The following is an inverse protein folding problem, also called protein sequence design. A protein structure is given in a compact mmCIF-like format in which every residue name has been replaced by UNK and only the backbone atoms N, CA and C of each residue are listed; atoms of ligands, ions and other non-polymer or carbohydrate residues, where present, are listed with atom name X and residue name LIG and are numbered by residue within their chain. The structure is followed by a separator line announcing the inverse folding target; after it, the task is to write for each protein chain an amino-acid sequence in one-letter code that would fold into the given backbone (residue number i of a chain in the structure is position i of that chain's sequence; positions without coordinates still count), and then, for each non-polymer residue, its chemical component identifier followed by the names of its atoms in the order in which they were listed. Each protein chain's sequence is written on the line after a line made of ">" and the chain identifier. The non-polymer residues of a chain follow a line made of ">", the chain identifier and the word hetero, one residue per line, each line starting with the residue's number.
data_IF_665492734871
#
_entry.id   IF_665492734871
#
_cell.length_a   1.000
_cell.length_b   1.000
_cell.length_c   1.000
_cell.angle_alpha   90.00
_cell.angle_beta   90.00
_cell.angle_gamma   90.00
#
_symmetry.space_group_name_H-M   'P 1'
#
loop_
_entity.id
_entity.type
_entity.pdbx_description
1 polymer ?
#
# COMPACT_ATOMS: atom_id res chain seq x y z
N UNK A 1 14.47 -19.06 -23.42
CA UNK A 1 13.65 -18.15 -24.04
C UNK A 1 12.27 -18.37 -23.73
N UNK A 2 11.29 -18.05 -23.86
CA UNK A 2 9.76 -18.55 -23.57
C UNK A 2 9.71 -18.35 -25.21
N UNK A 3 8.71 -19.51 -25.30
CA UNK A 3 7.50 -19.66 -26.86
C UNK A 3 6.83 -18.45 -26.74
N UNK A 4 7.53 -17.38 -27.72
CA UNK A 4 6.65 -16.22 -27.77
C UNK A 4 5.20 -15.98 -28.60
N UNK A 5 4.76 -17.57 -28.43
CA UNK A 5 3.25 -17.93 -28.99
C UNK A 5 2.36 -17.94 -27.75
N UNK A 6 2.87 -17.76 -26.77
CA UNK A 6 1.75 -18.00 -25.51
C UNK A 6 1.87 -16.45 -24.80
N UNK A 7 2.58 -15.98 -25.30
CA UNK A 7 2.46 -14.19 -24.66
C UNK A 7 1.03 -13.91 -24.93
N UNK A 8 0.74 -12.89 -24.62
CA UNK A 8 -0.37 -12.03 -25.00
C UNK A 8 -1.02 -11.76 -26.34
N UNK A 9 -2.12 -12.54 -27.19
CA UNK A 9 -3.30 -12.34 -26.44
C UNK A 9 -3.65 -13.44 -26.21
N UNK A 10 -2.75 -14.78 -26.21
CA UNK A 10 -2.85 -16.41 -25.81
C UNK A 10 -2.63 -15.92 -23.77
N UNK A 11 -3.73 -16.43 -22.92
CA UNK A 11 -3.96 -16.15 -21.64
C UNK A 11 -5.27 -16.45 -20.44
N UNK A 12 -5.16 -16.19 -19.51
CA UNK A 12 -6.36 -16.35 -18.85
C UNK A 12 -7.57 -15.45 -19.17
N UNK A 13 -8.78 -15.29 -19.70
CA UNK A 13 -9.94 -14.89 -19.84
C UNK A 13 -10.37 -13.81 -18.88
N UNK A 14 -10.74 -12.48 -19.19
CA UNK A 14 -11.62 -11.94 -18.60
C UNK A 14 -12.91 -12.14 -17.92
N UNK A 15 -13.12 -12.21 -16.58
CA UNK A 15 -14.56 -11.98 -16.74
C UNK A 15 -15.03 -11.17 -16.32
N UNK A 16 -16.49 -10.89 -17.13
CA UNK A 16 -17.15 -9.77 -16.89
C UNK A 16 -18.56 -10.05 -16.62
N UNK A 17 -19.54 -8.77 -16.43
CA UNK A 17 -20.71 -8.93 -16.36
C UNK A 17 -21.69 -8.60 -17.33
N UNK A 18 -23.05 -9.18 -17.57
CA UNK A 18 -23.21 -8.87 -19.02
C UNK A 18 -23.12 -9.35 -20.39
N UNK A 19 -22.25 -9.05 -20.99
CA UNK A 19 -21.65 -8.80 -22.05
C UNK A 19 -19.92 -8.07 -22.61
N UNK A 20 -19.70 -9.31 -23.33
CA UNK A 20 -18.02 -9.08 -23.25
C UNK A 20 -17.88 -7.83 -24.90
N UNK A 21 -16.94 -6.93 -24.48
CA UNK A 21 -16.65 -6.07 -25.15
C UNK A 21 -16.58 -6.13 -26.64
N UNK A 22 -16.82 -4.99 -27.50
CA UNK A 22 -16.83 -5.42 -29.08
C UNK A 22 -15.49 -5.86 -30.11
N UNK A 23 -14.71 -5.89 -28.96
CA UNK A 23 -13.47 -6.56 -29.55
C UNK A 23 -13.37 -7.53 -28.96
N UNK A 24 -14.12 -8.24 -28.39
CA UNK A 24 -14.01 -9.69 -27.62
C UNK A 24 -14.99 -10.55 -28.01
N UNK A 25 -14.26 -11.56 -27.62
CA UNK A 25 -15.39 -12.63 -28.12
C UNK A 25 -15.83 -13.53 -26.66
N UNK A 26 -17.07 -14.11 -26.29
CA UNK A 26 -17.71 -14.88 -25.36
C UNK A 26 -17.59 -16.20 -25.42
N UNK A 27 -16.41 -17.30 -24.57
CA UNK A 27 -16.11 -18.22 -24.77
C UNK A 27 -17.12 -19.00 -23.61
N UNK A 28 -17.47 -18.60 -22.51
CA UNK A 28 -18.42 -19.20 -21.43
C UNK A 28 -19.09 -17.85 -20.70
N UNK A 29 -20.54 -18.59 -20.56
CA UNK A 29 -21.51 -18.63 -19.50
C UNK A 29 -20.53 -19.25 -18.09
N UNK A 30 -20.10 -18.91 -17.00
CA UNK A 30 -19.77 -19.69 -15.85
C UNK A 30 -21.18 -19.91 -14.84
N UNK A 31 -22.07 -18.53 -15.04
CA UNK A 31 -23.24 -18.22 -13.78
C UNK A 31 -23.86 -17.23 -14.53
N UNK A 32 -25.07 -17.04 -13.88
CA UNK A 32 -26.21 -16.20 -14.47
C UNK A 32 -25.78 -15.69 -15.05
N UNK A 33 -25.62 -13.94 -15.84
CA UNK A 33 -25.08 -13.20 -16.51
C UNK A 33 -23.26 -12.76 -16.64
N UNK A 34 -22.77 -13.86 -16.00
CA UNK A 34 -21.52 -13.54 -16.20
C UNK A 34 -20.39 -14.27 -17.53
N UNK A 35 -19.65 -13.79 -17.94
CA UNK A 35 -19.03 -14.28 -18.86
C UNK A 35 -17.47 -14.85 -18.83
N UNK A 36 -17.10 -15.17 -19.98
CA UNK A 36 -14.99 -15.47 -19.89
C UNK A 36 -15.52 -14.69 -21.22
N UNK A 37 -14.42 -13.85 -21.21
CA UNK A 37 -14.30 -12.90 -22.66
C UNK A 37 -12.92 -13.07 -23.07
N UNK A 38 -12.70 -13.68 -24.53
CA UNK A 38 -11.44 -13.40 -24.90
C UNK A 38 -11.37 -12.31 -26.06
N UNK A 39 -10.00 -11.82 -25.76
CA UNK A 39 -9.46 -10.91 -27.22
C UNK A 39 -10.09 -11.27 -28.33
N UNK A 40 -10.29 -10.89 -29.14
CA UNK A 40 -11.10 -11.65 -30.58
C UNK A 40 -9.53 -12.53 -31.44
N UNK A 41 -10.00 -12.92 -32.10
CA UNK A 41 -8.64 -13.87 -33.07
C UNK A 41 -7.82 -14.72 -32.24
N UNK A 42 -8.56 -14.79 -31.02
CA UNK A 42 -8.02 -16.01 -30.01
C UNK A 42 -8.44 -17.33 -30.41
N UNK A 43 -8.91 -18.48 -29.16
CA UNK A 43 -9.77 -19.76 -29.54
C UNK A 43 -10.17 -19.72 -27.98
N UNK A 44 -11.09 -19.80 -27.67
CA UNK A 44 -11.73 -20.15 -26.37
C UNK A 44 -11.13 -21.48 -25.94
N UNK A 45 -10.36 -21.46 -25.03
CA UNK A 45 -9.99 -23.01 -24.53
C UNK A 45 -10.91 -23.54 -23.41
N UNK A 46 -10.10 -24.31 -22.71
CA UNK A 46 -11.02 -25.12 -21.20
C UNK A 46 -10.22 -24.51 -20.45
N UNK A 47 -10.61 -24.39 -19.11
CA UNK A 47 -10.52 -23.50 -17.86
C UNK A 47 -10.34 -22.36 -18.00
N UNK A 48 -11.32 -21.61 -18.79
CA UNK A 48 -11.10 -20.09 -19.13
C UNK A 48 -9.64 -19.31 -19.80
N UNK A 49 -9.85 -20.30 -21.03
CA UNK A 49 -8.00 -19.71 -21.31
C UNK A 49 -8.35 -18.94 -22.81
N UNK A 50 -7.96 -18.15 -23.69
CA UNK A 50 -7.35 -17.76 -24.79
C UNK A 50 -6.51 -18.37 -24.93
N UNK A 51 -6.70 -19.13 -26.43
CA UNK A 51 -5.58 -19.97 -26.74
C UNK A 51 -5.29 -19.60 -28.20
N UNK A 52 -3.93 -19.50 -28.28
CA UNK A 52 -3.91 -19.01 -30.08
C UNK A 52 -4.20 -19.98 -31.53
N UNK A 53 -4.54 -21.58 -30.68
CA UNK A 53 -5.36 -22.39 -31.87
C UNK A 53 -6.25 -23.26 -31.01
N UNK A 54 -7.26 -24.13 -31.52
CA UNK A 54 -8.32 -24.77 -31.01
C UNK A 54 -7.55 -25.95 -30.11
N UNK A 55 -6.58 -26.30 -30.21
CA UNK A 55 -5.77 -27.34 -29.32
C UNK A 55 -5.50 -26.99 -27.86
N UNK A 56 -6.02 -25.90 -27.52
CA UNK A 56 -5.78 -25.53 -26.02
C UNK A 56 -4.49 -25.58 -26.12
N UNK A 57 -4.02 -24.43 -24.53
CA UNK A 57 -2.85 -23.81 -24.16
C UNK A 57 -2.82 -24.24 -22.48
N UNK A 58 -3.79 -24.63 -22.38
CA UNK A 58 -3.33 -24.17 -20.74
C UNK A 58 -2.36 -24.85 -19.99
N UNK A 59 -1.74 -25.98 -20.44
CA UNK A 59 -0.79 -26.17 -19.61
C UNK A 59 0.64 -25.53 -19.70
N UNK A 60 0.57 -24.67 -20.47
CA UNK A 60 1.98 -23.26 -21.38
C UNK A 60 1.51 -22.46 -19.87
N UNK A 61 0.11 -22.12 -19.68
CA UNK A 61 -0.61 -21.07 -18.85
C UNK A 61 -0.15 -21.12 -17.52
N UNK A 62 -0.53 -22.75 -17.15
CA UNK A 62 0.36 -23.03 -15.72
C UNK A 62 1.61 -22.29 -14.98
N UNK A 63 2.70 -22.94 -16.25
CA UNK A 63 4.22 -22.55 -15.79
C UNK A 63 4.21 -20.86 -15.88
N UNK A 64 3.42 -20.07 -16.53
CA UNK A 64 3.60 -18.60 -16.76
C UNK A 64 2.10 -18.09 -16.92
N UNK A 65 1.35 -18.17 -15.62
CA UNK A 65 0.22 -17.84 -15.25
C UNK A 65 0.22 -16.02 -16.07
N UNK A 66 -0.66 -16.16 -17.18
CA UNK A 66 -0.92 -14.40 -17.22
C UNK A 66 -1.96 -14.05 -17.92
N UNK A 67 -2.65 -12.66 -18.15
CA UNK A 67 -3.84 -12.41 -18.73
C UNK A 67 -3.56 -12.22 -20.04
N UNK A 68 -4.53 -12.68 -20.72
CA UNK A 68 -5.16 -12.63 -22.49
C UNK A 68 -5.05 -11.20 -22.98
N UNK A 69 -5.43 -9.71 -21.84
CA UNK A 69 -4.85 -8.59 -21.52
C UNK A 69 -3.51 -8.72 -20.46
N UNK A 70 -2.72 -8.89 -20.45
CA UNK A 70 -1.80 -7.72 -19.66
C UNK A 70 -1.95 -6.55 -19.54
N UNK A 71 -2.44 -5.74 -20.85
CA UNK A 71 -2.14 -4.34 -20.47
C UNK A 71 -3.20 -3.87 -19.07
N UNK A 72 -4.73 -3.99 -19.44
CA UNK A 72 -6.06 -3.81 -18.98
C UNK A 72 -6.20 -4.43 -18.04
N UNK A 73 -5.66 -5.44 -17.86
CA UNK A 73 -6.27 -6.66 -16.88
C UNK A 73 -5.77 -7.36 -15.78
N UNK A 74 -6.15 -7.37 -14.61
CA UNK A 74 -5.23 -7.80 -13.61
C UNK A 74 -5.51 -9.88 -13.17
N UNK A 75 -4.51 -10.15 -12.70
CA UNK A 75 -4.63 -11.81 -12.98
C UNK A 75 -5.28 -12.17 -11.74
N UNK A 76 -6.34 -12.88 -11.35
CA UNK A 76 -6.45 -13.31 -9.67
C UNK A 76 -6.37 -15.07 -10.22
N UNK A 77 -6.21 -15.75 -8.67
CA UNK A 77 -6.01 -16.86 -8.35
C UNK A 77 -7.42 -17.43 -7.35
N UNK A 78 -7.68 -18.90 -7.73
CA UNK A 78 -8.74 -19.62 -6.58
C UNK A 78 -7.56 -19.93 -6.53
N UNK A 79 -8.34 -21.41 -5.53
CA UNK A 79 -7.88 -22.89 -5.45
C UNK A 79 -7.58 -23.76 -6.74
N UNK A 80 -8.50 -24.02 -7.62
CA UNK A 80 -7.52 -24.47 -9.01
C UNK A 80 -7.69 -23.69 -9.98
N UNK A 81 -8.06 -22.28 -10.47
CA UNK A 81 -8.31 -21.55 -11.97
C UNK A 81 -7.50 -20.13 -11.52
N UNK A 82 -7.48 -19.56 -12.60
CA UNK A 82 -6.85 -18.55 -12.73
C UNK A 82 -7.80 -17.81 -13.85
N UNK A 83 -8.32 -16.58 -13.88
CA UNK A 83 -9.08 -15.58 -14.46
C UNK A 83 -8.70 -14.25 -14.36
N UNK A 84 -9.06 -13.44 -15.14
CA UNK A 84 -8.65 -11.72 -15.15
C UNK A 84 -10.12 -10.90 -14.75
N UNK A 85 -10.12 -9.86 -14.02
CA UNK A 85 -10.16 -8.74 -13.93
C UNK A 85 -10.04 -7.80 -15.02
N UNK A 86 -10.74 -6.47 -14.71
CA UNK A 86 -10.29 -5.35 -15.48
C UNK A 86 -9.48 -4.42 -14.38
N UNK A 87 -8.57 -4.19 -14.65
CA UNK A 87 -7.58 -3.15 -13.72
C UNK A 87 -8.12 -2.06 -12.26
N UNK A 88 -9.58 -1.75 -13.42
CA UNK A 88 -9.93 -0.75 -12.52
C UNK A 88 -11.56 -1.64 -11.27
N UNK A 89 -11.48 -3.06 -11.77
CA UNK A 89 -11.99 -3.62 -10.58
C UNK A 89 -11.49 -4.41 -10.02
N UNK A 90 -12.36 -4.73 -8.86
CA UNK A 90 -11.56 -5.66 -7.94
C UNK A 90 -12.48 -7.21 -7.70
N UNK A 91 -12.06 -8.48 -7.96
CA UNK A 91 -12.46 -9.76 -7.49
C UNK A 91 -12.86 -10.20 -6.31
N UNK A 92 -13.87 -10.78 -6.68
CA UNK A 92 -14.57 -11.20 -5.10
C UNK A 92 -15.49 -12.63 -5.62
N UNK A 93 -15.36 -13.49 -4.31
CA UNK A 93 -16.47 -14.98 -4.01
C UNK A 93 -17.75 -14.40 -3.90
N UNK A 94 -18.96 -14.41 -5.06
CA UNK A 94 -20.10 -14.19 -4.93
C UNK A 94 -21.16 -15.44 -4.31
N UNK A 95 -21.24 -15.34 -2.79
CA UNK A 95 -21.86 -16.49 -1.97
C UNK A 95 -23.12 -16.38 -2.38
N UNK A 96 -23.70 -17.23 -1.75
CA UNK A 96 -25.78 -17.16 -1.79
C UNK A 96 -25.99 -17.58 -3.01
N UNK A 97 -25.30 -18.25 -3.85
CA UNK A 97 -25.65 -18.74 -4.94
C UNK A 97 -26.39 -19.60 -4.92
N UNK A 98 -27.04 -20.53 -5.39
CA UNK A 98 -28.18 -21.50 -5.67
C UNK A 98 -27.62 -22.67 -7.35
N UNK A 99 -27.36 -23.62 -6.92
CA UNK A 99 -26.70 -24.28 -8.33
C UNK A 99 -27.18 -26.15 -7.81
N UNK A 100 -28.46 -26.71 -8.86
CA UNK A 100 -29.13 -27.65 -8.20
C UNK A 100 -29.46 -28.14 -7.24
N UNK A 101 -29.96 -27.19 -6.57
CA UNK A 101 -30.00 -27.39 -5.21
C UNK A 101 -29.46 -27.77 -4.08
N UNK A 102 -28.16 -27.06 -4.31
CA UNK A 102 -27.35 -27.00 -3.45
C UNK A 102 -26.21 -25.11 -3.14
N UNK A 103 -25.93 -24.74 -2.22
CA UNK A 103 -25.20 -23.57 -2.37
C UNK A 103 -23.82 -23.66 -2.61
N UNK A 104 -23.70 -22.61 -3.48
CA UNK A 104 -22.49 -22.41 -4.12
C UNK A 104 -21.32 -20.83 -4.14
N UNK A 105 -20.42 -20.69 -4.52
CA UNK A 105 -19.88 -19.59 -4.95
C UNK A 105 -19.24 -19.28 -5.74
N UNK A 106 -19.91 -18.32 -6.37
CA UNK A 106 -19.64 -17.45 -8.30
C UNK A 106 -18.09 -16.83 -8.15
N UNK A 107 -17.30 -16.51 -8.93
CA UNK A 107 -16.02 -15.75 -9.20
C UNK A 107 -16.75 -14.70 -9.76
N UNK A 108 -16.48 -13.44 -9.33
CA UNK A 108 -17.16 -12.13 -10.20
C UNK A 108 -16.36 -10.68 -9.84
N UNK A 109 -16.38 -9.84 -11.18
CA UNK A 109 -15.68 -8.72 -10.92
C UNK A 109 -16.31 -7.50 -10.72
N UNK A 110 -16.45 -6.23 -9.55
CA UNK A 110 -16.94 -5.85 -9.85
C UNK A 110 -16.26 -4.17 -9.25
N UNK A 111 -16.35 -2.97 -9.76
CA UNK A 111 -15.84 -1.66 -9.54
C UNK A 111 -15.39 -1.49 -7.64
N UNK A 112 -16.64 -2.07 -6.76
CA UNK A 112 -16.63 -2.31 -5.73
C UNK A 112 -17.21 -3.31 -5.32
N UNK A 113 -16.98 -3.96 -4.04
CA UNK A 113 -17.56 -5.63 -3.84
C UNK A 113 -18.91 -4.92 -3.08
N UNK A 114 -19.92 -5.54 -3.85
CA UNK A 114 -21.46 -5.37 -3.03
C UNK A 114 -21.28 -5.55 -1.19
N UNK A 115 -21.65 -4.84 -0.31
CA UNK A 115 -21.83 -5.19 0.70
C UNK A 115 -22.95 -6.34 0.66
N UNK A 116 -22.59 -8.04 1.24
CA UNK A 116 -23.41 -8.93 1.42
C UNK A 116 -22.59 -9.96 2.37
N UNK A 117 -23.04 -10.91 3.48
CA UNK A 117 -22.29 -11.77 4.12
C UNK A 117 -21.72 -12.42 3.89
N UNK A 118 -22.04 -12.92 2.60
CA UNK A 118 -21.28 -14.52 2.32
C UNK A 118 -20.53 -13.81 0.83
N UNK A 119 -19.68 -12.25 0.71
CA UNK A 119 -19.06 -11.90 -0.36
C UNK A 119 -17.83 -11.89 0.41
N UNK A 120 -16.44 -12.60 -0.49
CA UNK A 120 -15.42 -12.57 -0.18
C UNK A 120 -14.53 -11.82 -0.86
N UNK A 121 -13.25 -10.58 -0.70
CA UNK A 121 -12.63 -10.52 -1.59
C UNK A 121 -11.45 -10.77 -1.94
N UNK A 122 -11.07 -11.27 -2.91
CA UNK A 122 -9.74 -11.72 -3.78
C UNK A 122 -8.68 -10.17 -3.83
N UNK A 123 -7.29 -10.99 -3.64
CA UNK A 123 -6.37 -9.89 -3.97
C UNK A 123 -5.83 -10.62 -5.51
N UNK A 124 -5.23 -9.43 -6.37
CA UNK A 124 -5.01 -9.59 -7.74
C UNK A 124 -3.57 -10.45 -7.52
N UNK A 125 -3.22 -11.46 -8.05
CA UNK A 125 -1.68 -12.02 -7.94
C UNK A 125 -0.39 -11.71 -9.07
N UNK A 126 -1.09 -10.68 -10.17
CA UNK A 126 -0.21 -10.05 -10.72
C UNK A 126 -1.19 -8.66 -11.65
N UNK A 127 -0.87 -7.64 -11.54
CA UNK A 127 -1.47 -6.46 -12.15
C UNK A 127 -1.29 -6.33 -13.45
N UNK A 128 -2.11 -5.75 -14.23
CA UNK A 128 -2.07 -5.30 -15.70
C UNK A 128 -0.64 -4.41 -15.60
N UNK A 129 0.00 -4.05 -16.72
CA UNK A 129 0.77 -3.58 -17.45
C UNK A 129 0.16 -2.08 -18.05
N UNK A 130 -0.89 -1.73 -17.74
CA UNK A 130 -1.95 -0.29 -18.26
C UNK A 130 -0.80 0.06 -17.87
N UNK A 131 -0.35 0.78 -18.71
CA UNK A 131 0.38 2.16 -18.82
C UNK A 131 -0.86 3.26 -18.17
N UNK A 132 -0.79 2.99 -16.86
CA UNK A 132 -0.84 4.16 -15.71
C UNK A 132 0.68 4.17 -16.32
N UNK A 133 0.86 5.70 -16.49
CA UNK A 133 2.19 6.50 -16.62
C UNK A 133 2.39 6.35 -14.91
N UNK A 134 2.78 5.29 -14.45
CA UNK A 134 3.76 5.24 -13.06
C UNK A 134 4.75 6.77 -13.20
N UNK A 135 3.99 7.49 -12.97
CA UNK A 135 5.08 8.84 -12.49
C UNK A 135 5.80 8.57 -11.41
N UNK A 136 6.88 7.83 -11.97
CA UNK A 136 7.83 8.04 -11.07
C UNK A 136 7.56 9.72 -10.07
N UNK A 137 7.38 9.63 -8.45
CA UNK A 137 7.06 10.92 -8.02
C UNK A 137 8.69 11.78 -8.44
N UNK A 138 9.42 11.84 -9.16
CA UNK A 138 10.30 12.95 -9.78
C UNK A 138 10.14 14.27 -9.12
N UNK A 139 9.13 14.74 -8.62
CA UNK A 139 8.46 15.77 -7.98
C UNK A 139 8.89 15.45 -6.70
N UNK A 140 8.51 14.39 -6.00
CA UNK A 140 8.57 14.17 -4.38
C UNK A 140 10.28 13.46 -4.47
N UNK A 141 11.06 13.11 -5.46
CA UNK A 141 12.22 12.48 -4.82
C UNK A 141 13.13 13.96 -5.01
N UNK A 142 12.89 14.82 -6.78
CA UNK A 142 13.50 16.00 -6.75
C UNK A 142 13.62 17.32 -5.79
N UNK A 143 11.94 17.22 -5.09
CA UNK A 143 11.32 18.40 -3.99
C UNK A 143 12.86 18.23 -2.63
N UNK A 144 12.85 16.63 -2.43
CA UNK A 144 13.74 16.86 -0.89
C UNK A 144 15.34 17.47 -1.53
N UNK A 145 15.78 16.71 -2.37
CA UNK A 145 16.98 17.63 -2.69
C UNK A 145 17.60 18.77 -3.13
N UNK A 146 16.76 19.54 -3.39
CA UNK A 146 16.16 21.24 -3.34
C UNK A 146 16.16 21.99 -2.56
N UNK A 147 15.15 21.28 -1.39
CA UNK A 147 14.59 21.80 -0.46
C UNK A 147 16.12 21.61 0.82
N UNK A 148 16.61 20.44 0.60
CA UNK A 148 17.60 19.86 1.46
C UNK A 148 19.25 20.94 1.34
N UNK A 149 19.35 21.37 -0.12
CA UNK A 149 20.36 22.31 -0.39
C UNK A 149 20.72 24.06 0.19
N UNK A 150 19.17 24.27 -0.08
CA UNK A 150 18.16 25.57 0.38
C UNK A 150 18.51 26.04 1.90
N UNK A 151 17.61 24.76 2.53
CA UNK A 151 17.46 24.76 3.86
C UNK A 151 18.72 24.79 4.75
N UNK A 152 19.85 23.98 3.88
CA UNK A 152 21.45 23.76 5.16
C UNK A 152 21.98 24.92 4.59
N UNK A 153 21.74 25.83 3.15
CA UNK A 153 22.60 27.44 3.31
C UNK A 153 21.93 28.28 4.61
N UNK A 154 20.54 28.44 4.29
CA UNK A 154 19.66 28.76 4.91
C UNK A 154 20.67 28.96 6.77
N UNK A 155 20.34 28.15 7.54
CA UNK A 155 21.15 27.32 8.58
C UNK A 155 22.62 27.73 8.94
N UNK A 156 23.27 27.65 7.74
CA UNK A 156 24.87 28.05 7.75
C UNK A 156 24.73 29.61 7.50
N UNK A 157 24.40 29.72 6.94
CA UNK A 157 24.31 31.73 7.11
C UNK A 157 23.58 32.58 8.56
N UNK A 158 22.73 31.80 8.64
CA UNK A 158 22.10 32.64 10.29
C UNK A 158 22.85 32.28 10.98
N UNK A 159 23.52 31.03 11.59
CA UNK A 159 24.65 30.54 12.63
C UNK A 159 25.82 31.51 12.40
N UNK A 160 26.51 31.90 10.82
CA UNK A 160 27.59 32.50 10.96
C UNK A 160 26.95 34.16 11.93
N UNK A 161 25.82 34.56 11.05
CA UNK A 161 25.49 35.63 11.04
C UNK A 161 25.56 36.22 12.91
N UNK A 162 25.05 34.90 13.46
CA UNK A 162 25.17 34.77 14.99
C UNK A 162 26.02 35.22 15.59
N UNK A 163 26.99 34.43 15.01
CA UNK A 163 28.49 34.17 15.64
C UNK A 163 29.33 35.73 15.10
N UNK A 164 28.89 36.06 13.91
CA UNK A 164 29.84 37.82 13.98
C UNK A 164 29.23 38.90 14.49
N UNK A 165 27.59 38.35 14.60
CA UNK A 165 27.18 39.66 15.54
C UNK A 165 27.73 39.73 17.19
N UNK A 166 28.24 38.38 17.99
CA UNK A 166 28.68 38.62 19.09
C UNK A 166 30.12 38.74 18.83
N UNK A 167 30.88 38.35 17.66
CA UNK A 167 32.06 38.94 17.73
C UNK A 167 32.75 40.23 17.59
N UNK A 168 31.63 41.14 17.46
CA UNK A 168 31.56 42.30 17.20
C UNK A 168 31.35 43.16 18.79
N UNK A 169 31.11 41.97 19.77
CA UNK A 169 31.02 42.55 21.10
C UNK A 169 32.01 41.84 21.64
N UNK A 170 33.11 41.62 21.55
CA UNK A 170 34.63 41.99 22.26
C UNK A 170 35.01 43.19 22.11
N UNK A 171 35.00 43.53 23.88
CA UNK A 171 35.67 44.89 24.28
C UNK A 171 37.24 44.42 23.94
N UNK A 172 38.05 45.45 23.01
CA UNK A 172 39.64 45.13 23.04
C UNK A 172 40.17 45.10 24.79
N UNK A 173 40.26 44.19 24.92
CA UNK A 173 42.09 44.19 26.32
C UNK A 173 42.78 45.37 25.38
N UNK A 174 42.73 46.20 26.35
CA UNK A 174 43.87 46.84 26.43
C UNK A 174 45.16 46.64 27.41
N UNK A 175 46.19 46.85 26.43
CA UNK A 175 47.44 46.45 27.11
C UNK A 175 48.16 47.82 27.66
N UNK A 176 48.29 48.21 28.80
CA UNK A 176 49.21 49.08 29.44
C UNK A 176 50.24 48.56 30.67
N UNK A 177 51.50 48.73 30.64
CA UNK A 177 52.73 48.33 31.59
C UNK A 177 52.61 47.35 32.23
N UNK A 178 53.87 46.81 32.34
CA UNK A 178 55.17 47.22 32.32
C UNK A 178 56.03 46.09 33.13
N UNK A 179 57.50 45.91 32.34
CA UNK A 179 58.08 44.69 33.17
C UNK A 179 58.89 45.10 34.54
N UNK A 180 58.13 44.24 35.76
CA UNK A 180 59.01 44.22 36.84
C UNK A 180 58.87 42.78 37.77
N UNK A 181 60.14 42.73 38.25
CA UNK A 181 60.25 40.84 38.85
C UNK A 181 59.95 40.48 39.98
N UNK A 182 59.42 40.40 40.91
CA UNK A 182 58.91 39.33 41.97
C UNK A 182 57.90 38.93 42.30
N UNK A 183 57.85 37.29 43.01
CA UNK A 183 56.66 36.98 44.13
C UNK A 183 55.95 35.91 43.21
N UNK A 184 55.95 34.88 43.52
CA UNK A 184 55.63 33.66 43.39
C UNK A 184 54.35 32.73 42.87
N UNK A 185 54.12 31.88 42.09
CA UNK A 185 53.14 30.51 41.56
C UNK A 185 51.69 30.80 42.69
N UNK A 186 50.83 30.55 42.10
CA UNK A 186 49.60 29.97 42.29
C UNK A 186 49.04 29.03 41.18
N UNK A 187 49.10 27.76 41.26
CA UNK A 187 48.83 26.91 40.50
C UNK A 187 47.54 26.60 40.55
N UNK A 188 46.21 27.02 39.67
CA UNK A 188 44.84 26.51 39.96
C UNK A 188 44.10 26.11 38.84
N UNK A 189 44.24 24.09 38.79
CA UNK A 189 43.64 23.22 38.15
C UNK A 189 42.18 23.91 38.71
N UNK A 190 41.23 23.86 37.50
CA UNK A 190 40.40 24.12 37.71
C UNK A 190 39.10 23.59 36.37
N UNK A 191 39.12 21.93 36.77
CA UNK A 191 37.92 20.97 36.33
C UNK A 191 36.83 22.14 35.16
N UNK A 192 36.67 22.05 33.85
CA UNK A 192 35.57 22.14 33.00
C UNK A 192 34.31 20.68 33.36
N UNK A 193 33.62 21.67 34.92
CA UNK A 193 32.47 20.70 34.56
C UNK A 193 31.38 21.46 33.65
N UNK A 194 30.87 20.84 32.85
CA UNK A 194 29.53 21.57 32.49
C UNK A 194 28.42 20.93 33.12
N UNK A 195 27.91 21.32 34.42
CA UNK A 195 26.78 20.72 34.77
C UNK A 195 25.87 21.59 33.78
N UNK A 196 24.75 20.46 33.36
CA UNK A 196 23.11 20.74 32.13
C UNK A 196 22.08 20.90 33.57
N UNK A 197 21.99 22.60 33.68
CA UNK A 197 21.02 23.03 34.49
C UNK A 197 19.39 22.21 33.74
N UNK A 198 18.86 21.28 34.20
CA UNK A 198 17.57 20.61 33.73
C UNK A 198 16.47 21.40 34.04
N UNK A 199 15.96 22.43 33.85
CA UNK A 199 15.29 23.32 33.40
C UNK A 199 14.14 22.88 32.41
N UNK A 200 13.72 21.72 31.92
CA UNK A 200 13.09 21.74 30.96
C UNK A 200 11.60 22.43 31.43
N UNK A 201 11.31 23.47 31.17
CA UNK A 201 10.04 24.11 30.64
C UNK A 201 9.59 23.05 29.77
N UNK A 202 8.64 22.32 30.22
CA UNK A 202 7.94 21.23 29.57
C UNK A 202 6.97 22.13 29.29
N UNK A 203 6.23 22.24 27.87
CA UNK A 203 5.05 22.83 27.20
C UNK A 203 4.15 21.59 27.63
N UNK A 204 3.50 21.47 29.00
CA UNK A 204 2.26 20.35 29.20
C UNK A 204 1.43 21.36 28.01
N UNK A 205 0.93 20.54 26.94
CA UNK A 205 -0.44 20.83 25.93
C UNK A 205 -1.60 20.63 27.14
N UNK A 206 -2.61 21.10 27.09
CA UNK A 206 -3.73 20.81 28.15
C UNK A 206 -4.45 20.30 27.64
N UNK A 207 -4.73 18.86 28.14
CA UNK A 207 -5.20 17.97 27.79
C UNK A 207 -6.93 18.39 28.44
N UNK A 208 -7.73 18.47 27.76
CA UNK A 208 -8.92 18.81 27.95
C UNK A 208 -9.49 17.77 28.94
N UNK A 209 -10.22 17.45 29.72
CA UNK A 209 -10.61 16.28 30.92
C UNK A 209 -12.35 15.66 30.29
N UNK A 210 -12.64 15.93 28.84
CA UNK A 210 -13.70 15.44 28.15
C UNK A 210 -13.02 14.88 26.84
N UNK A 211 -12.78 13.56 27.75
CA UNK A 211 -12.84 12.56 26.68
C UNK A 211 -13.73 11.11 27.29
N UNK A 212 -14.40 10.70 26.96
CA UNK A 212 -15.80 9.72 27.78
C UNK A 212 -14.50 8.55 27.74
N UNK A 213 -14.22 8.15 28.92
CA UNK A 213 -13.80 6.62 29.06
C UNK A 213 -14.78 5.87 29.58
N UNK A 214 -15.59 4.89 28.90
CA UNK A 214 -16.76 4.46 28.63
C UNK A 214 -16.40 3.65 29.90
N UNK A 215 -16.40 3.36 31.15
CA UNK A 215 -15.80 2.79 31.67
C UNK A 215 -17.12 1.26 32.10
N UNK A 216 -17.14 -0.11 31.83
CA UNK A 216 -18.13 -0.83 32.12
C UNK A 216 -18.01 -1.54 33.51
N UNK A 217 -18.78 -1.58 33.91
CA UNK A 217 -19.08 -2.03 35.59
C UNK A 217 -18.62 -3.46 35.82
N UNK A 218 -18.21 -3.83 37.05
CA UNK A 218 -18.44 -5.45 37.29
C UNK A 218 -19.72 -5.90 37.84
N UNK A 219 -19.88 -6.58 37.84
CA UNK A 219 -21.13 -7.44 38.79
C UNK A 219 -21.62 -8.58 38.42
N UNK A 220 -21.49 -9.93 39.03
CA UNK A 220 -22.03 -11.38 38.91
C UNK A 220 -23.01 -11.61 39.57
N UNK A 221 -24.01 -12.20 38.38
CA UNK A 221 -25.09 -13.03 38.92
C UNK A 221 -25.63 -13.90 38.36
N UNK A 222 -25.39 -14.85 38.83
CA UNK A 222 -25.81 -16.61 38.08
C UNK A 222 -27.70 -16.67 37.38
N UNK A 223 -28.38 -16.82 36.34
CA UNK A 223 -29.38 -17.95 36.38
C UNK A 223 -29.29 -19.12 35.21
N UNK A 224 -29.92 -20.15 36.26
CA UNK A 224 -29.88 -21.17 35.53
C UNK A 224 -30.85 -22.07 34.08
N UNK A 225 -30.69 -22.75 33.55
CA UNK A 225 -31.61 -23.22 32.49
C UNK A 225 -33.11 -23.34 32.10
N UNK A 226 -33.72 -23.43 31.85
CA UNK A 226 -34.38 -25.16 31.00
C UNK A 226 -33.80 -25.14 29.65
N UNK A 227 -33.92 -26.96 28.91
CA UNK A 227 -34.18 -26.86 27.50
C UNK A 227 -35.72 -27.44 27.30
N UNK A 228 -35.82 -27.47 26.13
CA UNK A 228 -37.15 -28.27 25.43
C UNK A 228 -37.26 -27.73 24.37
N UNK A 229 -38.10 -28.10 23.57
CA UNK A 229 -38.25 -29.42 23.18
C UNK A 229 -37.69 -30.25 21.81
N UNK A 230 -37.54 -31.66 21.54
CA UNK A 230 -37.91 -32.09 20.60
C UNK A 230 -39.38 -32.04 19.73
N UNK A 231 -39.88 -31.54 18.92
CA UNK A 231 -40.69 -32.57 17.78
C UNK A 231 -40.68 -32.74 16.59
#
# INVERSE_FOLDING_TARGET
>A
MGDSVYDPPAGYALRKNGTCGADQETCGNPWNDWHNCCPKGTHCGEHNTCCPREAGCEQFLVEDPHCANNKTWDLYKTEGNFFCCLSTSSAYLAGGLWYNGSSTTGIACADGIPDGEENEALYPVARGTATQSSSTNTGAIAGGVVGGCAGLALIIALVWFLMRRRRQQAPATDPLMSPDPSTPAQDKKGVYGFELDNNAMRAELQGNPSTMAHELPPDTVRQELPASPVR
#
